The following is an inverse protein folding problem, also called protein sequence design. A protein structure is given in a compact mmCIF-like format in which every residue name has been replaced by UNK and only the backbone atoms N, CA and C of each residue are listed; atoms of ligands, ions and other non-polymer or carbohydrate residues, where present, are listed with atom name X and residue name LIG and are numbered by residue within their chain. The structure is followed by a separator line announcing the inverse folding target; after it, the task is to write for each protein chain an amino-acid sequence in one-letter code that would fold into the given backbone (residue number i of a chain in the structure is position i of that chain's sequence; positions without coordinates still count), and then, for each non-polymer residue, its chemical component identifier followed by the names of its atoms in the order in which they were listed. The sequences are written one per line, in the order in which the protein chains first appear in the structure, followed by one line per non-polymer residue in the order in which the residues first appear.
data_IF_475881025971
#
_entry.id   IF_475881025971
#
_cell.length_a   1.000
_cell.length_b   1.000
_cell.length_c   1.000
_cell.angle_alpha   90.00
_cell.angle_beta   90.00
_cell.angle_gamma   90.00
#
_symmetry.space_group_name_H-M   'P 1'
#
loop_
_entity.id
_entity.type
_entity.pdbx_description
1 polymer ?
#
# COMPACT_ATOMS: atom_id res chain seq x y z
N UNK A 1 -2.02 -32.48 -29.23
CA UNK A 1 -0.68 -31.32 -28.47
C UNK A 1 -1.23 -30.45 -27.30
N UNK A 2 -1.10 -30.11 -26.54
CA UNK A 2 -1.71 -29.53 -25.35
C UNK A 2 -0.71 -28.38 -25.67
N UNK A 3 -1.66 -27.16 -25.92
CA UNK A 3 -0.96 -25.29 -25.87
C UNK A 3 -0.25 -25.10 -24.40
N UNK A 4 1.36 -25.71 -24.35
CA UNK A 4 1.64 -25.40 -23.07
C UNK A 4 1.99 -24.01 -23.20
N UNK A 5 1.47 -22.83 -23.57
CA UNK A 5 1.81 -21.22 -23.75
C UNK A 5 0.53 -20.89 -23.11
N UNK A 6 -0.11 -21.48 -22.09
CA UNK A 6 -1.23 -20.64 -21.38
C UNK A 6 -0.60 -21.33 -19.57
N UNK A 7 0.49 -21.85 -18.97
CA UNK A 7 0.69 -22.37 -17.67
C UNK A 7 1.91 -21.41 -17.34
N UNK A 8 2.27 -20.46 -17.96
CA UNK A 8 3.29 -19.42 -17.02
C UNK A 8 2.40 -17.81 -17.11
N UNK A 9 1.19 -17.72 -16.97
CA UNK A 9 0.95 -16.41 -16.03
C UNK A 9 1.42 -16.61 -15.19
N UNK A 10 2.71 -16.03 -14.60
CA UNK A 10 3.61 -16.05 -13.27
C UNK A 10 2.23 -15.12 -12.33
N UNK A 11 2.75 -16.15 -11.41
CA UNK A 11 1.73 -15.62 -10.14
C UNK A 11 2.18 -14.73 -9.85
N UNK A 12 1.32 -13.36 -9.75
CA UNK A 12 1.44 -12.05 -9.38
C UNK A 12 1.65 -12.20 -8.17
N UNK A 13 2.43 -11.83 -6.87
CA UNK A 13 2.87 -11.57 -5.90
C UNK A 13 1.97 -10.50 -5.88
N UNK A 14 0.67 -10.83 -5.11
CA UNK A 14 0.12 -9.64 -4.51
C UNK A 14 0.30 -9.25 -3.19
N UNK A 15 0.55 -7.62 -3.21
CA UNK A 15 0.88 -6.83 -2.05
C UNK A 15 -0.55 -6.35 -1.35
N UNK A 16 -0.47 -5.82 0.01
CA UNK A 16 -1.27 -4.81 0.62
C UNK A 16 -0.35 -3.65 0.99
N UNK A 17 -0.80 -2.98 0.47
CA UNK A 17 0.21 -1.48 0.72
C UNK A 17 -0.46 -0.31 1.24
N UNK A 18 -0.10 0.09 2.90
CA UNK A 18 -0.52 1.12 3.12
C UNK A 18 0.79 2.60 3.18
N UNK A 19 -0.13 3.12 2.70
CA UNK A 19 0.81 4.71 2.27
C UNK A 19 0.02 5.85 3.35
N UNK A 20 1.57 6.35 3.98
CA UNK A 20 0.92 7.14 4.88
C UNK A 20 1.41 8.41 4.88
N UNK A 21 0.71 9.54 4.11
CA UNK A 21 1.50 10.86 2.83
C UNK A 21 0.29 11.41 2.74
N UNK A 22 0.45 12.91 2.01
CA UNK A 22 -0.07 13.60 1.10
C UNK A 22 -0.05 13.49 0.18
N UNK A 23 0.69 13.00 -0.47
CA UNK A 23 0.98 13.49 -2.04
C UNK A 23 0.67 12.18 -2.55
N UNK A 24 -0.60 12.27 -3.12
CA UNK A 24 -1.09 11.54 -4.34
C UNK A 24 0.33 11.51 -5.34
N UNK A 25 0.87 12.38 -6.03
CA UNK A 25 1.41 11.68 -7.15
C UNK A 25 2.95 10.68 -6.45
N UNK A 26 2.93 10.91 -5.57
CA UNK A 26 3.83 9.97 -4.83
C UNK A 26 3.40 8.98 -4.41
N UNK A 27 2.26 8.48 -4.13
CA UNK A 27 1.24 6.84 -4.30
C UNK A 27 1.65 6.58 -5.38
N UNK A 28 1.18 7.36 -6.50
CA UNK A 28 1.08 6.92 -8.05
C UNK A 28 2.13 6.23 -8.44
N UNK A 29 3.26 7.38 -7.92
CA UNK A 29 5.04 6.49 -8.68
C UNK A 29 5.06 5.46 -7.81
N UNK A 30 5.06 5.12 -6.47
CA UNK A 30 4.79 4.09 -5.85
C UNK A 30 4.26 2.86 -6.51
N UNK A 31 2.62 2.84 -7.18
CA UNK A 31 2.12 1.97 -7.69
C UNK A 31 2.81 1.56 -8.79
N UNK A 32 3.23 2.71 -9.89
CA UNK A 32 3.99 2.47 -11.15
C UNK A 32 5.15 1.69 -11.20
N UNK A 33 6.16 2.00 -10.17
CA UNK A 33 6.96 1.19 -10.16
C UNK A 33 6.84 -0.36 -9.34
N UNK A 34 5.94 -0.76 -8.91
CA UNK A 34 5.72 -1.96 -7.84
C UNK A 34 5.02 -2.48 -9.35
N UNK A 35 4.20 -2.50 -10.02
CA UNK A 35 3.68 -3.11 -11.10
C UNK A 35 4.28 -3.47 -12.05
N UNK A 36 5.77 -2.43 -12.34
CA UNK A 36 6.47 -2.26 -13.39
C UNK A 36 7.75 -3.60 -13.14
N UNK A 37 7.84 -4.24 -11.43
CA UNK A 37 8.05 -5.08 -10.99
C UNK A 37 7.11 -6.32 -10.91
N UNK A 38 6.09 -6.67 -12.12
CA UNK A 38 5.23 -7.40 -11.96
C UNK A 38 3.68 -8.15 -10.71
N UNK A 39 4.26 -6.83 -9.28
CA UNK A 39 3.42 -6.89 -8.30
C UNK A 39 1.79 -6.53 -8.69
N UNK A 40 1.02 -7.38 -7.98
CA UNK A 40 -0.49 -6.77 -8.07
C UNK A 40 -0.49 -5.78 -6.38
N UNK A 41 -0.95 -4.64 -6.90
CA UNK A 41 -0.64 -4.23 -5.33
C UNK A 41 -2.10 -3.11 -5.08
N UNK A 42 -3.02 -3.75 -3.90
CA UNK A 42 -4.01 -3.56 -2.79
C UNK A 42 -3.47 -2.32 -2.08
N UNK A 43 -3.22 -0.77 -2.73
CA UNK A 43 -2.91 0.14 -2.04
C UNK A 43 -3.67 1.05 -1.35
N UNK A 44 -3.45 1.45 0.12
CA UNK A 44 -3.97 2.66 0.29
C UNK A 44 -3.93 4.10 0.96
N UNK A 45 -4.42 5.02 0.45
CA UNK A 45 -3.58 6.38 0.95
C UNK A 45 -4.00 6.83 1.84
N UNK A 46 -3.68 7.69 3.13
CA UNK A 46 -4.10 8.11 3.78
C UNK A 46 -3.31 9.03 4.07
N UNK A 47 -4.06 10.34 5.10
CA UNK A 47 -3.37 11.44 5.47
C UNK A 47 -3.50 11.74 7.13
N UNK A 48 -4.74 11.64 7.52
CA UNK A 48 -5.50 11.57 8.59
C UNK A 48 -5.78 10.46 9.88
N UNK A 49 -5.80 11.13 10.82
CA UNK A 49 -6.32 10.16 11.90
C UNK A 49 -7.04 9.02 12.01
N UNK A 50 -8.61 9.80 11.41
CA UNK A 50 -9.87 8.68 11.59
C UNK A 50 -9.52 7.69 10.45
N UNK A 51 -8.61 8.29 9.56
CA UNK A 51 -8.37 7.06 8.18
C UNK A 51 -7.22 6.20 9.13
N UNK A 52 -6.68 6.50 9.71
CA UNK A 52 -5.70 5.66 9.85
C UNK A 52 -6.19 4.68 10.94
N UNK A 53 -7.13 5.37 12.15
CA UNK A 53 -7.83 4.53 13.03
C UNK A 53 -8.79 3.45 12.57
N UNK A 54 -9.48 3.45 11.05
CA UNK A 54 -9.59 2.05 10.48
C UNK A 54 -8.42 1.26 10.26
N UNK A 55 -8.11 1.45 9.86
CA UNK A 55 -6.55 0.32 9.88
C UNK A 55 -5.84 -0.31 11.02
N UNK A 56 -6.77 0.08 12.16
CA UNK A 56 -5.83 -0.88 12.73
C UNK A 56 -5.94 -2.14 13.25
N UNK A 57 -5.29 -2.71 13.00
CA UNK A 57 -6.07 -3.91 12.97
C UNK A 57 -5.67 -4.91 11.26
N UNK A 58 -5.72 -3.72 10.61
CA UNK A 58 -5.44 -4.44 9.07
C UNK A 58 -4.12 -5.15 8.98
N UNK A 59 -3.77 -5.92 8.48
CA UNK A 59 -2.69 -6.62 8.25
C UNK A 59 -1.96 -6.04 6.73
N UNK A 60 -0.64 -5.36 7.07
CA UNK A 60 -0.46 -4.81 5.93
C UNK A 60 1.08 -5.18 5.74
N UNK A 61 1.58 -6.02 4.11
CA UNK A 61 2.49 -5.77 4.06
C UNK A 61 4.05 -4.98 3.35
N UNK A 62 3.40 -3.36 3.66
CA UNK A 62 4.57 -3.01 3.46
C UNK A 62 3.70 -1.58 3.62
N UNK A 63 4.30 -0.76 4.70
CA UNK A 63 3.75 0.56 5.25
C UNK A 63 4.86 1.55 4.77
N UNK A 64 4.36 2.65 4.15
CA UNK A 64 5.56 3.74 3.82
C UNK A 64 5.23 4.93 4.79
N UNK A 65 5.31 5.39 5.36
CA UNK A 65 5.43 6.68 5.93
C UNK A 65 6.22 7.85 5.08
N UNK A 66 5.30 8.73 4.70
CA UNK A 66 6.06 10.14 3.94
C UNK A 66 5.28 11.47 5.12
N UNK A 67 4.54 12.17 4.52
CA UNK A 67 4.16 13.47 5.27
C UNK A 67 2.90 13.09 5.23
N UNK A 68 2.69 12.90 6.41
CA UNK A 68 0.63 12.95 7.30
C UNK A 68 1.07 14.78 7.87
N UNK A 69 0.42 15.65 7.84
CA UNK A 69 0.15 17.03 8.26
C UNK A 69 -0.19 16.64 9.77
N UNK A 70 -1.49 15.87 9.63
CA UNK A 70 -2.60 15.71 10.22
C UNK A 70 -2.48 14.45 11.62
N UNK A 71 -1.40 14.04 11.36
CA UNK A 71 -0.76 12.72 12.19
C UNK A 71 0.37 12.56 13.11
N UNK A 72 -0.03 13.10 13.47
CA UNK A 72 1.14 13.44 15.05
C UNK A 72 1.49 11.78 15.97
N UNK A 73 2.59 11.75 16.07
CA UNK A 73 2.97 10.59 16.54
C UNK A 73 2.30 10.28 18.02
N UNK A 74 2.06 11.38 18.86
CA UNK A 74 1.39 11.21 20.49
C UNK A 74 0.15 10.88 20.11
N UNK A 75 -0.33 11.35 19.10
CA UNK A 75 -2.14 11.27 18.84
C UNK A 75 -2.05 9.59 18.32
N UNK A 76 -0.97 8.91 17.25
CA UNK A 76 -1.20 7.77 16.81
C UNK A 76 -1.03 7.29 17.62
N UNK A 77 0.44 6.94 18.56
CA UNK A 77 0.27 6.16 19.69
C UNK A 77 -0.60 6.25 20.85
N UNK A 78 -1.68 7.23 20.85
CA UNK A 78 -2.90 6.61 21.78
C UNK A 78 -3.69 5.94 21.43
N UNK A 79 -4.05 5.66 20.39
CA UNK A 79 -4.79 4.56 19.34
C UNK A 79 -4.18 2.88 19.68
N UNK A 80 -3.20 2.72 20.30
CA UNK A 80 -2.29 1.33 20.46
C UNK A 80 -2.15 1.11 21.83
#
# INVERSE_FOLDING_TARGET
MRNSLLSKRLKRTEIRLLIIDDNQLRYNQILNLLSGNDYQVNALLLDDLKSFEKQLNTSWDVIIFGRAYDLKIEQTLSLV
#
